data_IF_912419027507
#
_entry.id   IF_912419027507
#
_cell.length_a   1.000
_cell.length_b   1.000
_cell.length_c   1.000
_cell.angle_alpha   90.00
_cell.angle_beta   90.00
_cell.angle_gamma   90.00
#
_symmetry.space_group_name_H-M   'P 1'
#
loop_
_entity.id
_entity.type
_entity.pdbx_description
1 polymer ?
#
# COMPACT_ATOMS: atom_id res chain seq x y z
N UNK A 1 7.56 8.00 7.24
CA UNK A 1 6.58 7.40 6.99
C UNK A 1 6.67 5.85 6.21
N UNK A 2 7.69 5.43 5.20
CA UNK A 2 8.02 4.60 4.63
C UNK A 2 8.49 3.59 5.80
N UNK A 3 9.73 3.41 6.46
CA UNK A 3 9.83 2.73 6.97
C UNK A 3 8.89 2.14 8.49
N UNK A 4 8.13 3.03 8.62
CA UNK A 4 6.84 2.63 9.19
C UNK A 4 6.38 1.70 8.81
N UNK A 5 5.78 2.22 7.17
CA UNK A 5 4.85 1.23 6.66
C UNK A 5 5.58 -0.39 6.24
N UNK A 6 6.91 -0.01 6.31
CA UNK A 6 7.48 -1.02 5.70
C UNK A 6 7.63 -2.15 6.63
N UNK A 7 7.98 -1.39 7.95
CA UNK A 7 7.80 -2.39 9.28
C UNK A 7 6.62 -3.08 9.21
N UNK A 8 5.59 -2.34 9.56
CA UNK A 8 4.21 -3.03 9.73
C UNK A 8 3.77 -4.12 8.63
N UNK A 9 4.08 -4.26 7.26
CA UNK A 9 3.91 -4.72 5.99
C UNK A 9 4.60 -6.23 5.82
N UNK A 10 6.17 -6.01 6.34
CA UNK A 10 7.31 -7.10 6.37
C UNK A 10 6.26 -8.07 7.71
N UNK A 11 5.86 -7.59 8.48
CA UNK A 11 5.77 -8.45 9.37
C UNK A 11 4.08 -9.11 9.12
N UNK A 12 3.27 -8.70 8.23
CA UNK A 12 2.06 -9.57 7.79
C UNK A 12 2.30 -10.78 6.30
N UNK A 13 3.51 -10.28 5.88
CA UNK A 13 3.53 -11.12 4.65
C UNK A 13 4.44 -12.40 4.82
N UNK A 14 4.15 -13.59 4.03
CA UNK A 14 5.36 -14.38 4.32
C UNK A 14 6.42 -14.30 3.25
N UNK A 15 6.27 -13.46 2.48
CA UNK A 15 7.26 -12.66 1.59
C UNK A 15 8.57 -11.19 1.85
N UNK A 16 8.72 -11.42 2.83
CA UNK A 16 9.10 -10.12 2.66
C UNK A 16 10.04 -9.19 2.28
N UNK A 17 10.83 -9.89 0.95
CA UNK A 17 12.17 -9.51 0.45
C UNK A 17 11.10 -9.10 -0.78
N UNK A 18 9.95 -9.66 -1.12
CA UNK A 18 9.05 -9.03 -2.11
C UNK A 18 8.14 -7.45 -1.94
N UNK A 19 8.88 -7.28 -0.49
CA UNK A 19 8.24 -5.69 -0.15
C UNK A 19 9.08 -4.88 -1.03
N UNK A 20 7.79 -3.87 -1.40
CA UNK A 20 8.77 -2.53 -2.32
C UNK A 20 7.67 -1.54 -2.12
N UNK A 21 8.64 -0.83 -1.15
CA UNK A 21 7.61 0.82 -0.84
C UNK A 21 7.84 1.84 -2.11
N UNK A 22 6.99 2.84 -2.94
CA UNK A 22 7.55 3.93 -2.95
C UNK A 22 6.64 5.11 -2.45
N UNK A 23 7.20 6.64 -2.49
CA UNK A 23 6.28 7.55 -1.88
C UNK A 23 6.58 8.21 -2.89
N UNK A 24 5.66 9.18 -2.81
CA UNK A 24 5.35 9.69 -4.15
C UNK A 24 4.70 11.10 -3.44
N UNK A 25 5.62 12.05 -3.42
CA UNK A 25 5.22 13.37 -2.40
C UNK A 25 4.80 14.46 -2.90
N UNK A 26 4.06 15.07 -2.77
CA UNK A 26 3.65 16.97 -2.79
C UNK A 26 3.93 17.84 -1.70
N UNK A 27 3.72 18.78 -1.48
CA UNK A 27 3.88 19.69 -0.92
C UNK A 27 2.94 19.17 0.78
N UNK A 28 2.36 18.76 0.61
CA UNK A 28 1.21 18.32 2.25
C UNK A 28 0.65 17.08 1.59
N UNK A 29 1.04 16.21 0.59
CA UNK A 29 0.57 15.33 0.25
C UNK A 29 1.56 13.99 0.12
N UNK A 30 1.02 12.53 0.29
CA UNK A 30 2.03 11.85 0.48
C UNK A 30 1.06 10.34 -0.18
N UNK A 31 1.84 10.19 -1.36
CA UNK A 31 0.94 9.03 -1.76
C UNK A 31 2.38 7.39 -1.66
N UNK A 32 1.71 6.83 -1.07
CA UNK A 32 2.52 5.18 -0.49
C UNK A 32 2.06 4.48 -1.48
N UNK A 33 2.89 4.16 -2.34
CA UNK A 33 2.61 2.57 -3.18
C UNK A 33 3.50 1.21 -2.42
N UNK A 34 2.47 0.71 -2.43
CA UNK A 34 2.75 -0.89 -2.36
C UNK A 34 2.86 -2.01 -3.39
N UNK A 35 4.28 -2.47 -3.39
CA UNK A 35 3.46 -3.75 -4.04
C UNK A 35 4.14 -4.67 -2.81
N UNK A 36 3.41 -6.12 -3.30
CA UNK A 36 3.88 -7.18 -2.39
C UNK A 36 4.26 -8.31 -3.35
N UNK A 37 4.38 -9.43 -2.98
CA UNK A 37 4.35 -11.17 -3.65
C UNK A 37 2.78 -11.11 -3.86
N UNK A 38 2.04 -11.61 -5.13
CA UNK A 38 0.54 -11.67 -4.93
C UNK A 38 0.13 -12.26 -4.26
N UNK A 39 0.59 -13.45 -3.86
CA UNK A 39 0.25 -14.31 -2.83
C UNK A 39 0.06 -13.99 -1.06
N UNK A 40 0.72 -12.65 -0.96
CA UNK A 40 0.55 -11.94 0.03
C UNK A 40 -0.69 -10.99 0.22
N UNK A 41 -0.73 -10.49 -1.08
CA UNK A 41 -2.46 -9.43 -0.69
C UNK A 41 -3.05 -10.00 -0.27
N UNK A 42 -3.82 -10.77 -0.24
CA UNK A 42 -4.75 -10.97 1.18
C UNK A 42 -4.39 -10.83 2.23
N UNK A 43 -3.16 -11.05 2.75
CA UNK A 43 -2.83 -10.56 4.47
C UNK A 43 -3.33 -9.59 4.49
N UNK A 44 -2.26 -8.60 3.08
CA UNK A 44 -2.50 -7.00 3.50
C UNK A 44 -4.07 -6.74 3.39
N UNK A 45 -4.70 -6.82 3.06
CA UNK A 45 -5.95 -6.23 2.69
C UNK A 45 -7.08 -7.37 4.12
N UNK A 46 -6.70 -8.22 4.43
CA UNK A 46 -7.55 -9.02 5.16
C UNK A 46 -9.03 -9.26 5.22
N UNK A 47 -9.77 -9.55 6.28
CA UNK A 47 -10.84 -10.00 6.05
C UNK A 47 -11.82 -8.74 5.54
N UNK A 48 -12.18 -8.56 5.15
CA UNK A 48 -13.67 -7.55 4.20
C UNK A 48 -12.53 -6.36 4.32
N UNK A 49 -11.31 -6.18 4.29
CA UNK A 49 -10.76 -5.20 4.20
C UNK A 49 -10.03 -4.15 5.28
N UNK A 50 -10.32 -5.43 6.68
CA UNK A 50 -10.07 -4.71 7.83
C UNK A 50 -8.59 -4.31 8.27
N UNK A 51 -7.60 -5.30 7.22
CA UNK A 51 -6.47 -4.72 8.20
C UNK A 51 -5.71 -3.81 7.03
N UNK A 52 -6.26 -3.57 5.81
CA UNK A 52 -5.91 -2.23 5.30
C UNK A 52 -6.10 -1.06 5.57
N UNK A 53 -7.61 -1.43 6.11
CA UNK A 53 -8.05 0.18 6.48
C UNK A 53 -7.71 0.62 7.86
N UNK A 54 -7.57 -0.40 8.67
CA UNK A 54 -6.89 -0.28 10.03
C UNK A 54 -5.14 0.42 9.75
N UNK A 55 -4.82 0.06 8.97
CA UNK A 55 -3.21 0.49 8.54
C UNK A 55 -3.18 1.81 7.88
N UNK A 56 -4.25 1.97 7.01
CA UNK A 56 -4.65 3.68 6.75
C UNK A 56 -5.04 4.45 7.47
N UNK A 57 -5.81 3.95 8.53
CA UNK A 57 -6.12 4.86 9.80
C UNK A 57 -4.68 5.01 10.77
N UNK A 58 -4.11 4.09 10.74
CA UNK A 58 -2.82 4.52 11.75
C UNK A 58 -2.32 5.55 10.58
N UNK A 59 -1.82 5.37 9.51
CA UNK A 59 -1.09 6.23 8.68
C UNK A 59 -1.98 7.69 8.57
N UNK A 60 -2.99 7.97 8.79
CA UNK A 60 -3.76 8.82 8.60
C UNK A 60 -3.16 10.19 10.27
N UNK A 61 -3.08 9.04 10.97
CA UNK A 61 -2.95 9.70 12.43
C UNK A 61 -1.83 10.29 12.29
N UNK A 62 -0.68 9.57 11.94
CA UNK A 62 0.41 10.01 12.08
C UNK A 62 1.12 11.77 11.04
N UNK A 63 0.16 10.97 9.70
CA UNK A 63 0.58 12.11 9.18
C UNK A 63 -0.72 13.14 9.40
N UNK A 64 -1.69 13.30 9.87
CA UNK A 64 -2.28 14.19 10.46
C UNK A 64 -1.78 15.22 11.62
N UNK A 65 -1.25 14.42 12.38
CA UNK A 65 0.27 15.23 13.43
C UNK A 65 1.54 15.94 12.90
N UNK A 66 1.39 15.55 11.59
CA UNK A 66 2.28 16.22 10.75
C UNK A 66 2.34 17.28 9.41
N UNK A 67 0.98 17.71 9.55
CA UNK A 67 0.24 18.43 8.84
C UNK A 67 0.06 17.88 7.20
N UNK A 68 0.12 16.59 7.05
CA UNK A 68 -0.25 15.46 6.04
C UNK A 68 -1.27 15.21 5.47
N UNK A 69 -1.56 14.88 3.92
CA UNK A 69 -2.56 13.99 3.70
C UNK A 69 -1.89 12.68 3.52
N UNK A 70 -2.47 11.03 3.46
CA UNK A 70 -1.69 10.41 3.39
C UNK A 70 -2.60 9.43 2.35
N UNK A 71 -2.28 8.87 1.64
CA UNK A 71 -2.98 7.52 0.91
C UNK A 71 -1.98 6.22 0.62
N UNK A 72 -2.69 4.98 0.97
CA UNK A 72 -1.82 4.31 0.88
C UNK A 72 -2.29 3.24 -0.29
N UNK A 73 -1.98 3.06 -1.24
CA UNK A 73 -2.35 2.54 -2.45
C UNK A 73 -1.34 0.81 -2.73
N UNK A 74 -2.08 -0.02 -3.20
CA UNK A 74 -1.87 -1.61 -3.24
C UNK A 74 -1.52 -1.33 -4.79
N UNK A 75 -0.36 -1.62 -5.12
CA UNK A 75 -0.19 -2.17 -6.65
C UNK A 75 -0.10 -3.75 -6.67
N UNK A 76 -1.00 -3.95 -7.71
CA UNK A 76 -0.79 -5.11 -8.10
C UNK A 76 -0.10 -5.72 -9.30
N UNK A 77 1.17 -5.53 -9.40
CA UNK A 77 2.54 -5.82 -10.16
C UNK A 77 2.04 -6.83 -11.07
N UNK A 78 1.14 -6.14 -11.92
CA UNK A 78 0.59 -7.18 -12.97
C UNK A 78 1.19 -7.05 -14.57
N UNK A 79 2.13 -7.40 -14.72
CA UNK A 79 2.96 -7.35 -16.18
C UNK A 79 1.98 -7.10 -17.37
N UNK A 80 1.19 -6.38 -17.14
CA UNK A 80 0.54 -7.48 -18.23
C UNK A 80 -0.16 -6.66 -18.75
N UNK A 81 -0.03 -6.62 -18.62
CA UNK A 81 -1.17 -6.41 -18.73
C UNK A 81 -1.82 -6.71 -19.56
N UNK A 82 -1.85 -6.46 -20.17
CA UNK A 82 -2.09 -5.81 -20.22
C UNK A 82 -3.56 -5.57 -20.28
N UNK A 83 -3.70 -6.22 -20.72
CA UNK A 83 -4.25 -6.16 -20.45
C UNK A 83 -5.23 -5.47 -20.52
N UNK A 84 -5.53 -6.03 -20.72
CA UNK A 84 -5.79 -5.20 -21.00
C UNK A 84 -6.59 -4.73 -19.99
N UNK A 85 -6.31 -4.56 -20.61
CA UNK A 85 -7.26 -4.12 -20.21
C UNK A 85 -8.14 -3.27 -19.70
N UNK A 86 -8.04 -3.25 -19.97
CA UNK A 86 -8.86 -2.39 -20.15
C UNK A 86 -9.28 -2.10 -19.26
N UNK A 87 -9.26 -2.74 -19.46
CA UNK A 87 -9.72 -2.12 -18.57
C UNK A 87 -10.41 -1.59 -18.40
N UNK A 88 -10.20 -1.76 -18.38
CA UNK A 88 -10.60 -0.91 -18.17
C UNK A 88 -11.50 -0.72 -17.65
N UNK A 89 -10.82 -0.70 -17.66
CA UNK A 89 -11.34 0.28 -17.02
C UNK A 89 -12.04 0.04 -16.54
N UNK A 90 -11.79 -0.37 -17.21
CA UNK A 90 -12.00 0.04 -16.81
C UNK A 90 -12.64 0.25 -16.71
#
# INVERSE_FOLDING_TARGET
MKEFVEYIIKNLVDHPDQVQIKEVGGTHTLIIELSVEKSDIGKIIGKKGKTINAIRTLLMSVASRNGIRVNLEIIEDEPKAPQGQPQEQS
#
